data_IF_746179425229
#
_entry.id   IF_746179425229
#
_cell.length_a   1.000
_cell.length_b   1.000
_cell.length_c   1.000
_cell.angle_alpha   90.00
_cell.angle_beta   90.00
_cell.angle_gamma   90.00
#
_symmetry.space_group_name_H-M   'P 1'
#
loop_
_entity.id
_entity.type
_entity.pdbx_description
1 polymer ?
#
# COMPACT_ATOMS: atom_id res chain seq x y z
N UNK A 1 -21.67 -34.20 7.91
CA UNK A 1 -22.66 -33.52 6.73
C UNK A 1 -21.32 -31.82 7.11
N UNK A 2 -20.69 -31.65 6.09
CA UNK A 2 -20.14 -30.11 5.99
C UNK A 2 -19.02 -30.38 7.04
N UNK A 3 -18.21 -30.68 6.75
CA UNK A 3 -16.53 -29.84 7.45
C UNK A 3 -16.54 -28.08 6.44
N UNK A 4 -17.43 -27.26 7.46
CA UNK A 4 -17.13 -25.46 7.37
C UNK A 4 -15.56 -26.00 6.99
N UNK A 5 -15.34 -25.89 6.15
CA UNK A 5 -13.74 -25.66 5.78
C UNK A 5 -13.58 -23.98 6.33
N UNK A 6 -12.81 -24.23 7.70
CA UNK A 6 -12.20 -22.85 8.43
C UNK A 6 -12.17 -21.96 7.42
N UNK A 7 -12.66 -21.19 6.80
CA UNK A 7 -12.08 -20.23 5.63
C UNK A 7 -10.87 -19.21 6.83
N UNK A 8 -9.49 -20.36 6.78
CA UNK A 8 -8.30 -18.88 7.87
C UNK A 8 -8.98 -18.06 7.04
N UNK A 9 -9.18 -17.01 7.55
CA UNK A 9 -8.75 -15.45 7.20
C UNK A 9 -7.34 -14.96 7.71
N UNK A 10 -6.51 -14.80 6.97
CA UNK A 10 -5.08 -14.30 7.09
C UNK A 10 -5.34 -12.95 7.56
N UNK A 11 -5.76 -12.49 8.31
CA UNK A 11 -6.11 -11.32 8.71
C UNK A 11 -5.11 -10.25 9.26
N UNK A 12 -4.05 -10.73 9.58
CA UNK A 12 -2.63 -10.68 10.10
C UNK A 12 -1.78 -10.76 8.79
N UNK A 13 -2.03 -11.48 7.99
CA UNK A 13 -0.62 -11.71 6.78
C UNK A 13 -1.38 -10.35 6.07
N UNK A 14 -2.42 -9.63 5.86
CA UNK A 14 -3.00 -8.20 5.47
C UNK A 14 -2.20 -7.28 6.21
N UNK A 15 -2.44 -6.77 7.67
CA UNK A 15 -2.03 -6.29 8.51
C UNK A 15 -0.56 -6.02 8.32
N UNK A 16 0.46 -7.37 8.53
CA UNK A 16 1.33 -7.16 7.94
C UNK A 16 2.05 -6.67 6.31
N UNK A 17 1.41 -6.98 5.64
CA UNK A 17 1.88 -6.65 4.26
C UNK A 17 1.17 -5.02 3.68
N UNK A 18 0.26 -4.26 4.61
CA UNK A 18 -0.04 -3.39 4.61
C UNK A 18 0.72 -2.20 5.35
N UNK A 19 1.46 -2.74 6.94
CA UNK A 19 2.52 -1.91 7.05
C UNK A 19 4.00 -1.92 6.27
N UNK A 20 4.18 -3.23 5.34
CA UNK A 20 5.84 -3.47 4.82
C UNK A 20 5.19 -2.42 3.78
N UNK A 21 4.11 -2.65 2.94
CA UNK A 21 4.22 -1.98 2.07
C UNK A 21 4.18 0.13 2.61
N UNK A 22 3.42 0.13 3.81
CA UNK A 22 3.80 1.73 4.33
C UNK A 22 5.01 2.03 4.28
N UNK A 23 6.37 1.35 4.91
CA UNK A 23 7.60 0.90 5.16
C UNK A 23 8.35 1.07 4.01
N UNK A 24 7.87 0.49 2.41
CA UNK A 24 8.44 0.59 1.53
C UNK A 24 8.24 1.85 0.84
N UNK A 25 6.96 2.04 0.93
CA UNK A 25 6.83 3.61 0.27
C UNK A 25 7.81 4.69 1.01
N UNK A 26 7.75 4.60 2.08
CA UNK A 26 8.37 5.64 3.10
C UNK A 26 10.52 5.65 2.50
N UNK A 27 10.53 4.58 2.64
CA UNK A 27 12.31 4.56 2.22
C UNK A 27 12.52 4.87 0.73
N UNK A 28 11.39 4.80 0.15
CA UNK A 28 11.84 4.95 -1.37
C UNK A 28 11.31 6.41 -1.55
N UNK A 29 10.01 7.33 -1.15
CA UNK A 29 10.07 8.68 -0.81
C UNK A 29 11.74 9.58 -0.33
N UNK A 30 11.93 8.86 0.73
CA UNK A 30 13.03 9.35 1.14
C UNK A 30 14.71 8.68 0.02
N UNK A 31 14.88 7.93 -0.71
CA UNK A 31 15.92 7.93 -1.87
C UNK A 31 14.92 8.92 -2.93
N UNK A 32 13.74 8.67 -2.85
CA UNK A 32 13.57 10.27 -4.10
C UNK A 32 14.04 11.57 -3.32
N UNK A 33 13.52 12.05 -2.55
CA UNK A 33 13.98 13.06 -1.85
C UNK A 33 15.68 13.35 -1.89
N UNK A 34 16.19 12.67 -1.57
CA UNK A 34 17.45 12.33 -1.79
C UNK A 34 18.18 12.48 -3.29
N UNK A 35 17.57 11.80 -4.12
CA UNK A 35 17.90 11.80 -5.85
C UNK A 35 17.56 13.48 -6.17
N UNK A 36 16.13 14.03 -5.67
CA UNK A 36 15.76 15.05 -6.14
C UNK A 36 17.00 16.30 -5.89
N UNK A 37 17.24 16.32 -4.51
CA UNK A 37 18.28 17.12 -4.08
C UNK A 37 19.42 17.04 -4.95
N UNK A 38 19.88 15.58 -5.12
CA UNK A 38 21.36 16.13 -6.40
C UNK A 38 21.22 16.17 -7.10
N UNK A 39 19.76 16.41 -7.84
CA UNK A 39 19.45 16.98 -9.06
C UNK A 39 19.21 18.00 -9.28
N UNK A 40 18.76 18.71 -8.33
CA UNK A 40 18.93 20.10 -8.13
C UNK A 40 20.29 21.02 -7.71
N UNK A 41 21.02 20.03 -7.09
CA UNK A 41 22.50 20.68 -7.08
C UNK A 41 23.35 20.63 -8.26
N UNK A 42 22.75 19.89 -9.27
CA UNK A 42 23.26 19.56 -10.46
C UNK A 42 22.24 20.51 -11.43
N UNK A 43 21.23 20.70 -12.16
CA UNK A 43 20.50 21.97 -12.60
C UNK A 43 20.81 23.66 -11.84
N UNK A 44 21.61 23.87 -10.55
CA UNK A 44 21.56 24.93 -10.19
C UNK A 44 23.22 25.42 -10.58
N UNK A 45 23.87 24.10 -10.97
CA UNK A 45 25.28 24.12 -12.05
C UNK A 45 25.28 23.75 -13.63
N UNK A 46 24.19 24.25 -13.60
CA UNK A 46 23.69 24.20 -15.51
C UNK A 46 23.29 23.42 -16.04
N UNK A 47 23.07 21.93 -15.40
CA UNK A 47 22.68 20.90 -15.91
C UNK A 47 20.78 20.93 -16.19
N UNK A 48 20.61 20.55 -17.60
CA UNK A 48 19.40 20.83 -18.15
C UNK A 48 19.05 20.23 -19.72
N UNK A 49 17.82 20.08 -19.76
CA UNK A 49 17.22 19.48 -21.63
C UNK A 49 16.58 18.04 -20.50
N UNK A 50 16.80 16.82 -21.97
CA UNK A 50 15.98 16.03 -21.96
C UNK A 50 16.02 14.94 -20.61
N UNK A 51 16.96 14.78 -19.88
CA UNK A 51 17.90 13.89 -18.65
C UNK A 51 17.06 14.55 -17.19
N UNK A 52 16.73 15.98 -17.13
CA UNK A 52 16.55 16.62 -16.41
C UNK A 52 14.36 16.28 -16.45
N UNK A 53 14.34 16.57 -17.72
CA UNK A 53 12.28 16.49 -17.96
C UNK A 53 12.77 14.90 -17.66
N UNK A 54 13.22 13.71 -17.97
CA UNK A 54 12.88 12.86 -17.89
C UNK A 54 13.09 11.95 -16.38
N UNK A 55 14.16 12.14 -15.65
CA UNK A 55 13.43 12.43 -14.21
C UNK A 55 12.41 12.99 -13.64
N UNK A 56 12.13 14.47 -13.65
CA UNK A 56 10.73 14.67 -13.28
C UNK A 56 9.78 13.98 -13.66
N UNK A 57 9.41 13.21 -14.51
CA UNK A 57 8.65 12.80 -15.08
C UNK A 57 8.96 11.22 -14.40
N UNK A 58 9.62 10.66 -14.06
CA UNK A 58 9.98 9.41 -13.18
C UNK A 58 9.34 9.17 -11.92
N UNK A 59 10.06 10.48 -11.42
CA UNK A 59 9.85 10.74 -9.73
C UNK A 59 7.97 11.12 -9.84
N UNK A 60 7.34 11.88 -10.26
CA UNK A 60 5.52 12.37 -10.33
C UNK A 60 5.15 10.86 -10.84
N UNK A 61 5.40 9.94 -11.09
CA UNK A 61 4.79 8.67 -11.63
C UNK A 61 4.86 7.97 -10.68
N UNK A 62 6.55 7.95 -10.38
CA UNK A 62 6.38 6.88 -9.30
C UNK A 62 5.57 7.57 -7.44
N UNK A 63 5.51 8.52 -7.04
CA UNK A 63 5.33 8.84 -6.21
C UNK A 63 3.28 8.63 -6.48
N UNK A 64 3.05 9.02 -7.60
CA UNK A 64 1.60 8.66 -7.78
C UNK A 64 1.39 6.98 -7.70
N UNK A 65 2.44 6.54 -8.13
CA UNK A 65 1.95 4.64 -7.89
C UNK A 65 2.00 4.56 -6.48
N UNK A 66 3.33 4.89 -5.76
CA UNK A 66 3.11 4.63 -4.56
C UNK A 66 1.81 4.99 -3.88
N UNK A 67 1.25 6.22 -3.96
CA UNK A 67 0.03 7.06 -3.41
C UNK A 67 -1.09 6.08 -3.49
N UNK A 68 -1.09 5.67 -4.68
CA UNK A 68 -2.47 4.40 -5.44
C UNK A 68 -2.02 3.12 -4.67
N UNK A 69 -1.02 2.42 -4.79
CA UNK A 69 -0.65 1.19 -3.88
C UNK A 69 -0.98 1.38 -2.40
N UNK A 70 -0.50 2.92 -1.72
CA UNK A 70 -0.71 2.27 -0.22
C UNK A 70 -2.55 2.33 -0.54
N UNK A 71 -3.21 3.43 -1.16
CA UNK A 71 -4.69 3.48 -0.45
C UNK A 71 -5.08 2.24 -1.50
N UNK A 72 -4.89 2.02 -2.07
CA UNK A 72 -5.17 0.03 -2.42
C UNK A 72 -5.42 -0.54 -1.31
N UNK A 73 -4.40 -1.06 -0.67
CA UNK A 73 -3.85 -2.00 0.80
C UNK A 73 -5.08 -1.49 1.95
N UNK A 74 -4.65 0.06 1.84
CA UNK A 74 -5.60 0.54 3.01
C UNK A 74 -7.36 0.07 2.62
N UNK A 75 -7.53 0.01 1.53
CA UNK A 75 -9.09 0.03 1.42
C UNK A 75 -9.58 -1.76 1.03
N UNK A 76 -8.33 -2.86 1.38
CA UNK A 76 -8.39 -3.66 1.13
C UNK A 76 -8.13 -4.41 2.85
N UNK A 77 -7.57 -3.74 3.52
CA UNK A 77 -7.64 -3.86 5.08
C UNK A 77 -9.22 -3.29 5.59
N UNK A 78 -9.27 -2.34 4.92
CA UNK A 78 -10.75 -2.12 5.39
C UNK A 78 -12.12 -3.17 4.99
N UNK A 79 -11.79 -3.47 3.76
CA UNK A 79 -13.00 -4.76 3.32
C UNK A 79 -12.69 -5.63 4.01
N UNK A 80 -11.44 -6.18 4.16
CA UNK A 80 -11.10 -7.42 4.96
C UNK A 80 -12.11 -7.21 6.37
N UNK A 81 -11.26 -6.12 7.01
CA UNK A 81 -12.18 -5.84 8.52
C UNK A 81 -13.68 -5.77 8.67
N UNK A 82 -14.43 -5.43 7.71
CA UNK A 82 -15.77 -5.22 7.50
C UNK A 82 -16.31 -6.77 7.12
N UNK A 83 -15.52 -7.57 6.29
CA UNK A 83 -15.66 -8.80 6.70
C UNK A 83 -15.85 -9.63 7.51
N UNK A 84 -15.16 -9.56 8.48
CA UNK A 84 -14.37 -9.81 9.46
C UNK A 84 -15.77 -10.04 10.40
N UNK A 85 -15.84 -9.04 10.51
CA UNK A 85 -17.44 -8.12 11.65
C UNK A 85 -18.17 -9.18 11.28
N UNK A 86 -18.81 -8.91 9.67
CA UNK A 86 -19.66 -9.52 9.17
C UNK A 86 -19.89 -11.23 9.56
N UNK A 87 -18.85 -11.95 9.29
CA UNK A 87 -18.41 -12.98 9.31
C UNK A 87 -18.91 -13.74 11.30
N UNK A 88 -18.55 -12.61 11.58
CA UNK A 88 -18.37 -12.96 13.27
C UNK A 88 -19.80 -13.04 13.83
N UNK A 89 -20.78 -11.72 13.24
CA UNK A 89 -22.34 -11.52 13.45
C UNK A 89 -22.77 -12.60 12.84
N UNK A 90 -22.44 -13.19 11.32
CA UNK A 90 -23.16 -14.28 10.61
C UNK A 90 -23.09 -15.88 11.69
N UNK A 91 -21.77 -15.78 12.33
CA UNK A 91 -21.64 -17.23 12.86
C UNK A 91 -22.54 -16.83 14.25
N UNK A 92 -22.66 -16.12 14.84
CA UNK A 92 -23.12 -16.03 16.55
C UNK A 92 -25.12 -16.40 15.72
N UNK A 93 -25.28 -15.86 14.85
CA UNK A 93 -26.49 -15.92 14.13
C UNK A 93 -26.50 -17.30 13.85
N UNK A 94 -26.05 -18.04 13.40
CA UNK A 94 -26.04 -19.49 12.74
C UNK A 94 -25.92 -20.44 14.09
N UNK A 95 -25.30 -19.97 15.01
CA UNK A 95 -24.97 -20.54 16.60
C UNK A 95 -25.83 -20.66 17.58
N UNK A 96 -26.71 -19.55 17.47
CA UNK A 96 -28.09 -19.01 17.76
C UNK A 96 -29.41 -19.75 17.66
N UNK A 97 -28.98 -20.24 16.47
CA UNK A 97 -30.47 -21.21 15.96
C UNK A 97 -30.06 -22.61 16.28
N UNK A 98 -29.11 -23.30 16.26
CA UNK A 98 -28.97 -24.38 17.06
C UNK A 98 -28.75 -24.15 18.44
#
# INVERSE_FOLDING_TARGET
MTDGSDIVYDFNGINTLSGQVATFVSQMNEHLDEVDRIFKGLLADGWSGQAATAFQDCSTRWHGGATQMAMTLQGLSQKVGNAAVNMQQADQQAAARF
#
